data_IF_594661952989
#
_entry.id   IF_594661952989
#
_cell.length_a   1.000
_cell.length_b   1.000
_cell.length_c   1.000
_cell.angle_alpha   90.00
_cell.angle_beta   90.00
_cell.angle_gamma   90.00
#
_symmetry.space_group_name_H-M   'P 1'
#
loop_
_entity.id
_entity.type
_entity.pdbx_description
1 polymer ?
#
# COMPACT_ATOMS: atom_id res chain seq x y z
N UNK A 1 -5.71 30.14 0.36
CA UNK A 1 -5.59 29.58 -0.28
C UNK A 1 -5.87 27.96 0.48
N UNK A 2 -6.88 27.02 0.22
CA UNK A 2 -7.32 26.16 0.98
C UNK A 2 -5.91 25.89 1.03
N UNK A 3 -5.68 24.91 2.44
CA UNK A 3 -4.58 24.26 2.77
C UNK A 3 -5.44 22.72 2.22
N UNK A 4 -4.27 22.15 1.23
CA UNK A 4 -4.51 20.97 0.59
C UNK A 4 -4.86 19.40 1.85
N UNK A 5 -5.03 18.76 1.48
CA UNK A 5 -5.48 18.15 2.32
C UNK A 5 -4.02 16.80 2.34
N UNK A 6 -4.10 16.29 3.89
CA UNK A 6 -3.00 15.56 3.60
C UNK A 6 -2.97 13.92 4.00
N UNK A 7 -2.45 13.24 3.12
CA UNK A 7 -2.79 11.77 3.63
C UNK A 7 -1.69 10.93 4.14
N UNK A 8 -1.84 10.09 4.74
CA UNK A 8 -0.53 9.07 4.99
C UNK A 8 -1.07 7.75 4.24
N UNK A 9 -0.28 7.48 3.59
CA UNK A 9 -0.30 6.02 2.89
C UNK A 9 1.15 5.64 3.64
N UNK A 10 0.67 4.17 4.21
CA UNK A 10 1.44 3.04 5.08
C UNK A 10 1.50 1.77 4.32
N UNK A 11 2.83 1.27 4.69
CA UNK A 11 2.86 -0.43 4.49
C UNK A 11 3.62 -1.34 5.66
N UNK A 12 4.03 -2.31 5.12
CA UNK A 12 4.25 -3.68 5.97
C UNK A 12 5.56 -2.89 6.97
N UNK A 13 5.94 -1.93 6.32
CA UNK A 13 7.05 -1.35 7.47
C UNK A 13 6.87 -0.61 8.84
N UNK A 14 5.64 -0.61 9.20
CA UNK A 14 5.37 -0.14 10.12
C UNK A 14 5.11 -1.33 11.22
N UNK A 15 4.98 -3.00 10.58
CA UNK A 15 4.71 -3.93 11.26
C UNK A 15 6.01 -4.56 11.57
N UNK A 16 7.48 -4.59 10.72
CA UNK A 16 8.38 -4.92 10.53
C UNK A 16 9.48 -4.22 12.18
N UNK A 17 9.06 -3.04 12.74
CA UNK A 17 9.87 -2.32 13.41
C UNK A 17 9.89 -3.14 14.92
N UNK A 18 9.15 -4.49 15.12
CA UNK A 18 8.70 -4.77 16.36
C UNK A 18 8.73 -6.60 15.65
N UNK A 19 9.59 -6.87 15.12
CA UNK A 19 10.13 -8.57 14.36
C UNK A 19 9.24 -8.96 13.49
N UNK A 20 8.06 -7.95 13.04
CA UNK A 20 6.93 -8.37 11.78
C UNK A 20 7.85 -8.82 10.30
N UNK A 21 7.42 -9.88 9.62
CA UNK A 21 7.87 -10.01 8.82
C UNK A 21 7.78 -10.05 7.72
N UNK A 22 8.38 -10.02 6.62
CA UNK A 22 8.78 -9.03 5.38
C UNK A 22 7.28 -10.48 4.35
N UNK A 23 7.16 -9.86 3.28
CA UNK A 23 5.52 -10.71 2.96
C UNK A 23 6.31 -11.46 1.81
N UNK A 24 7.94 -11.47 1.42
CA UNK A 24 8.52 -13.18 0.96
C UNK A 24 8.49 -13.82 1.87
N UNK A 25 9.11 -13.61 3.10
CA UNK A 25 8.92 -14.72 4.46
C UNK A 25 7.57 -15.07 4.75
N UNK A 26 6.07 -14.13 4.94
CA UNK A 26 5.16 -14.57 5.39
C UNK A 26 5.00 -15.57 3.77
N UNK A 27 5.07 -15.55 2.27
CA UNK A 27 5.03 -16.72 1.51
C UNK A 27 5.54 -18.24 1.65
N UNK A 28 6.72 -17.54 1.91
CA UNK A 28 7.91 -18.75 2.22
C UNK A 28 7.27 -19.60 3.61
N UNK A 29 6.63 -18.75 4.60
CA UNK A 29 6.40 -19.67 5.75
C UNK A 29 5.48 -20.50 5.37
N UNK A 30 4.16 -19.83 4.43
CA UNK A 30 2.82 -20.64 4.00
C UNK A 30 2.77 -21.51 2.78
N UNK A 31 4.04 -21.41 1.97
CA UNK A 31 4.20 -21.88 0.46
C UNK A 31 4.58 -23.79 0.78
N UNK A 32 4.99 -24.16 2.07
CA UNK A 32 5.01 -25.49 2.39
C UNK A 32 6.48 -25.82 1.32
N UNK A 33 7.27 -24.87 1.27
CA UNK A 33 8.51 -25.19 0.50
C UNK A 33 8.15 -25.02 -0.97
N UNK A 34 7.18 -24.60 -1.56
CA UNK A 34 6.95 -24.38 -2.98
C UNK A 34 7.70 -23.60 -3.44
N UNK A 35 8.09 -22.52 -2.87
CA UNK A 35 8.31 -20.91 -3.22
C UNK A 35 9.65 -21.09 -4.29
N UNK A 36 9.14 -20.22 -5.41
CA UNK A 36 10.62 -20.02 -6.53
C UNK A 36 11.06 -18.94 -6.09
N UNK A 37 12.31 -18.44 -5.85
CA UNK A 37 13.13 -17.63 -5.59
C UNK A 37 13.48 -17.06 -6.78
N UNK A 38 13.87 -15.60 -6.68
CA UNK A 38 14.47 -14.66 -7.52
C UNK A 38 13.05 -14.30 -8.70
N UNK A 39 11.71 -14.85 -8.28
CA UNK A 39 10.26 -13.88 -9.18
C UNK A 39 9.71 -13.16 -7.77
N UNK A 40 9.35 -11.92 -8.92
CA UNK A 40 8.32 -11.00 -8.12
C UNK A 40 7.69 -11.59 -7.39
N UNK A 41 6.88 -11.62 -6.06
CA UNK A 41 5.79 -11.85 -5.03
C UNK A 41 4.86 -12.24 -5.81
N UNK A 42 4.00 -11.51 -6.89
CA UNK A 42 2.75 -11.89 -7.68
C UNK A 42 3.18 -12.80 -8.25
N UNK A 43 4.09 -13.24 -8.86
CA UNK A 43 4.47 -14.43 -9.31
C UNK A 43 4.87 -15.75 -8.18
N UNK A 44 5.16 -15.53 -7.56
CA UNK A 44 5.12 -16.48 -6.41
C UNK A 44 3.98 -16.87 -5.65
N UNK A 45 3.14 -15.96 -5.83
CA UNK A 45 1.87 -16.32 -5.34
C UNK A 45 0.95 -17.58 -6.07
N UNK A 46 0.91 -16.91 -7.30
CA UNK A 46 0.75 -17.78 -8.68
C UNK A 46 0.93 -19.18 -8.53
N UNK A 47 2.77 -19.36 -8.40
CA UNK A 47 3.12 -20.78 -8.25
C UNK A 47 2.53 -21.58 -7.03
N UNK A 48 2.50 -21.08 -6.09
CA UNK A 48 2.07 -21.66 -4.92
C UNK A 48 0.08 -21.94 -5.03
N UNK A 49 -0.58 -20.82 -5.65
CA UNK A 49 -1.74 -21.19 -6.05
C UNK A 49 -1.94 -22.53 -7.01
N UNK A 50 -1.30 -22.20 -8.21
CA UNK A 50 -1.41 -23.38 -9.50
C UNK A 50 -0.44 -25.01 -9.35
N UNK A 51 0.38 -25.04 -8.45
CA UNK A 51 1.51 -26.21 -8.18
C UNK A 51 0.41 -26.98 -7.09
N UNK A 52 -0.22 -27.93 -8.09
CA UNK A 52 -0.85 -28.97 -6.93
C UNK A 52 0.40 -29.80 -6.05
N UNK A 53 -0.58 -30.03 -4.93
CA UNK A 53 0.52 -30.67 -4.15
C UNK A 53 0.51 -32.50 -5.05
N UNK A 54 1.83 -32.37 -5.82
CA UNK A 54 2.47 -33.21 -6.25
C UNK A 54 1.22 -34.69 -6.56
N UNK A 55 0.55 -34.63 -8.11
CA UNK A 55 0.81 -36.11 -8.71
C UNK A 55 -0.54 -36.47 -9.07
N UNK A 56 -1.14 -35.44 -9.19
CA UNK A 56 -2.97 -35.91 -9.74
C UNK A 56 -3.09 -35.28 -10.52
N UNK A 57 -2.34 -35.41 -12.04
CA UNK A 57 -3.12 -34.36 -13.43
C UNK A 57 -3.92 -35.31 -13.67
N UNK A 58 -4.93 -35.93 -13.35
CA UNK A 58 -6.33 -36.78 -13.82
C UNK A 58 -7.33 -35.92 -13.12
N UNK A 59 -7.29 -35.23 -11.95
CA UNK A 59 -8.57 -34.45 -10.96
C UNK A 59 -8.08 -33.05 -11.83
N UNK A 60 -8.79 -32.49 -12.97
CA UNK A 60 -8.57 -31.31 -13.28
C UNK A 60 -8.60 -29.76 -12.57
N UNK A 61 -8.26 -28.63 -12.65
CA UNK A 61 -8.47 -27.65 -12.47
C UNK A 61 -8.75 -27.51 -11.12
N UNK A 62 -8.65 -27.75 -9.56
CA UNK A 62 -9.13 -27.34 -8.64
C UNK A 62 -8.30 -25.89 -7.86
N UNK A 63 -8.08 -25.20 -9.27
CA UNK A 63 -7.33 -23.99 -8.88
C UNK A 63 -8.01 -23.14 -7.66
N UNK A 64 -9.51 -22.93 -7.22
CA UNK A 64 -10.12 -22.40 -6.46
C UNK A 64 -10.07 -22.88 -5.27
N UNK A 65 -9.36 -24.21 -4.69
CA UNK A 65 -9.40 -24.47 -3.56
C UNK A 65 -8.27 -24.15 -2.86
N UNK A 66 -6.86 -24.15 -3.91
CA UNK A 66 -5.53 -23.81 -3.40
C UNK A 66 -5.18 -22.31 -3.18
N UNK A 67 -6.02 -21.21 -3.90
CA UNK A 67 -6.48 -20.10 -4.20
C UNK A 67 -7.11 -19.59 -2.20
N UNK A 68 -8.23 -20.06 -2.28
CA UNK A 68 -9.22 -20.27 -0.79
C UNK A 68 -8.32 -20.77 0.32
N UNK A 69 -7.56 -21.67 0.61
CA UNK A 69 -7.01 -22.22 1.52
C UNK A 69 -5.54 -21.03 2.03
N UNK A 70 -4.73 -20.65 0.46
CA UNK A 70 -3.73 -19.94 0.96
C UNK A 70 -4.48 -18.44 1.29
N UNK A 71 -5.08 -18.04 1.03
CA UNK A 71 -5.43 -16.86 1.55
C UNK A 71 -6.28 -16.98 3.21
N UNK A 72 -6.46 -18.22 3.87
CA UNK A 72 -7.09 -18.32 4.70
C UNK A 72 -5.45 -18.47 5.66
N UNK A 73 -4.33 -18.83 5.59
CA UNK A 73 -3.21 -19.02 5.66
C UNK A 73 -2.53 -17.75 6.29
N UNK A 74 -2.87 -16.83 5.12
CA UNK A 74 -2.53 -15.27 5.08
C UNK A 74 -3.14 -14.42 6.29
N UNK A 75 -4.49 -14.67 6.66
CA UNK A 75 -5.33 -14.41 7.29
C UNK A 75 -4.87 -15.10 8.78
N UNK A 76 -4.84 -16.36 9.15
CA UNK A 76 -4.22 -16.84 10.54
C UNK A 76 -3.14 -16.29 10.64
N UNK A 77 -2.11 -16.27 10.03
CA UNK A 77 -0.72 -15.14 10.14
C UNK A 77 -0.68 -14.02 10.78
N UNK A 78 -1.75 -13.39 9.77
CA UNK A 78 -1.74 -11.90 10.55
C UNK A 78 -2.81 -11.21 11.35
N UNK A 79 -3.85 -11.98 11.73
CA UNK A 79 -4.67 -11.82 12.96
C UNK A 79 -3.59 -11.89 14.74
N UNK A 80 -2.46 -12.83 14.40
CA UNK A 80 -1.59 -12.85 15.74
C UNK A 80 -0.77 -11.30 15.46
N UNK A 81 -0.69 -10.73 14.81
CA UNK A 81 0.47 -9.24 15.00
C UNK A 81 -0.24 -8.22 16.12
N UNK A 82 0.86 -7.62 16.57
CA UNK A 82 0.37 -6.58 17.42
C UNK A 82 1.00 -5.77 16.82
N UNK A 83 -0.10 -4.52 18.05
CA UNK A 83 0.29 -3.08 17.87
C UNK A 83 1.77 -2.63 18.41
N UNK A 84 2.38 -1.64 17.61
CA UNK A 84 3.41 -0.78 18.36
C UNK A 84 3.63 0.65 18.22
N UNK A 85 4.58 1.50 19.00
CA UNK A 85 4.60 2.26 19.25
C UNK A 85 4.33 3.30 17.83
N UNK A 86 4.82 2.93 16.69
CA UNK A 86 4.52 3.66 15.78
C UNK A 86 3.68 3.63 15.30
N UNK A 87 2.22 2.76 15.44
CA UNK A 87 1.29 2.91 14.75
C UNK A 87 0.58 4.16 15.68
N UNK A 88 0.44 4.14 16.88
CA UNK A 88 0.26 4.67 18.11
C UNK A 88 0.55 6.21 17.60
N UNK A 89 2.01 6.87 17.09
CA UNK A 89 2.54 7.88 16.45
C UNK A 89 1.26 8.43 15.30
N UNK A 90 1.03 6.84 14.39
CA UNK A 90 0.10 7.34 13.19
C UNK A 90 -1.32 7.24 14.26
N UNK A 91 -1.92 6.94 14.80
CA UNK A 91 -3.26 7.43 15.04
C UNK A 91 -2.85 8.54 15.65
N UNK A 92 -2.11 8.85 15.87
CA UNK A 92 -2.33 10.72 16.74
C UNK A 92 -1.87 11.71 15.61
N UNK A 93 -2.17 11.54 14.27
CA UNK A 93 -1.49 12.08 12.94
C UNK A 93 -2.57 13.09 12.96
N UNK A 94 -2.67 14.54 12.72
CA UNK A 94 -4.29 15.33 12.59
C UNK A 94 -4.44 15.24 10.82
N UNK A 95 -4.51 13.87 10.82
CA UNK A 95 -4.96 13.62 9.25
C UNK A 95 -6.90 12.98 9.47
N UNK A 96 -7.14 12.93 8.58
CA UNK A 96 -8.60 11.95 8.38
C UNK A 96 -8.21 10.91 7.28
N UNK A 97 -7.70 10.75 6.14
CA UNK A 97 -7.57 9.75 5.08
C UNK A 97 -5.85 9.01 5.44
N UNK A 98 -6.11 7.61 5.79
CA UNK A 98 -4.79 7.16 5.67
C UNK A 98 -5.31 5.99 4.50
N UNK A 99 -4.17 5.79 3.91
CA UNK A 99 -4.02 4.53 2.79
C UNK A 99 -3.62 3.55 3.29
N UNK A 100 -3.64 2.11 3.07
CA UNK A 100 -2.62 1.14 3.70
C UNK A 100 -2.56 -0.28 2.39
N UNK A 101 -1.30 -0.76 2.01
CA UNK A 101 -1.19 -2.04 1.37
C UNK A 101 -1.28 -3.17 2.55
N UNK A 102 -1.20 -2.48 3.47
CA UNK A 102 -1.71 -3.82 4.69
C UNK A 102 -2.75 -4.56 4.77
N UNK A 103 -3.02 -6.09 4.58
CA UNK A 103 -3.99 -6.57 5.31
C UNK A 103 -4.84 -6.43 6.41
N UNK A 104 -3.84 -6.02 7.45
CA UNK A 104 -3.89 -6.62 9.40
C UNK A 104 -4.88 -5.12 9.13
N UNK A 105 -5.28 -5.10 10.62
CA UNK A 105 -6.25 -4.40 11.05
C UNK A 105 -5.42 -3.33 12.57
N UNK A 106 -3.97 -3.16 12.41
CA UNK A 106 -3.34 -2.74 13.52
C UNK A 106 -3.61 -1.52 13.90
N UNK A 107 -3.79 -0.61 12.81
CA UNK A 107 -4.43 0.71 12.76
C UNK A 107 -5.60 0.87 13.75
N UNK A 108 -6.10 0.57 13.14
CA UNK A 108 -7.76 0.30 13.42
C UNK A 108 -8.11 -0.04 15.41
N UNK A 109 -7.14 -0.90 15.04
CA UNK A 109 -6.62 -1.62 16.57
C UNK A 109 -6.62 -0.27 17.63
N UNK A 110 -5.27 -0.13 17.46
CA UNK A 110 -4.37 1.47 18.14
C UNK A 110 -5.59 2.40 17.89
N UNK A 111 -6.60 2.61 17.42
CA UNK A 111 -7.53 4.15 17.16
C UNK A 111 -8.81 3.78 18.22
N UNK A 112 -9.11 2.24 18.33
CA UNK A 112 -9.91 1.73 19.04
C UNK A 112 -9.55 1.80 20.58
N UNK A 113 -8.27 1.36 21.02
CA UNK A 113 -7.61 1.63 22.11
C UNK A 113 -7.48 2.93 22.52
N UNK A 114 -7.42 3.99 21.80
CA UNK A 114 -7.24 5.29 21.99
C UNK A 114 -8.95 6.16 22.03
N UNK A 115 -10.11 4.94 22.07
CA UNK A 115 -11.23 5.58 22.48
C UNK A 115 -11.86 5.98 20.87
N UNK A 116 -11.75 5.64 19.65
CA UNK A 116 -12.27 5.69 18.50
C UNK A 116 -12.94 4.68 18.19
N UNK A 117 -15.01 4.86 17.57
CA UNK A 117 -15.89 3.74 17.25
C UNK A 117 -15.47 3.58 15.81
N UNK A 118 -15.71 2.60 15.24
CA UNK A 118 -15.85 2.17 13.65
C UNK A 118 -17.72 2.63 13.88
N UNK A 119 -18.04 3.88 12.94
CA UNK A 119 -19.11 4.32 11.97
C UNK A 119 -19.22 4.42 11.00
N UNK A 120 -18.58 3.97 9.73
CA UNK A 120 -18.56 4.01 8.71
C UNK A 120 -17.95 2.62 8.15
N UNK A 121 -18.42 1.58 7.38
CA UNK A 121 -17.12 1.06 6.09
C UNK A 121 -17.39 0.85 4.89
N UNK A 122 -17.15 1.03 3.86
CA UNK A 122 -17.49 0.51 2.71
C UNK A 122 -16.18 -0.95 1.97
N UNK A 123 -17.18 -2.00 1.89
CA UNK A 123 -16.90 -3.15 1.57
C UNK A 123 -18.01 -3.80 0.47
N UNK A 124 -18.56 -3.27 -0.21
CA UNK A 124 -20.11 -3.55 -0.84
C UNK A 124 -19.26 -4.54 -1.86
N UNK A 125 -18.23 -4.95 -2.43
CA UNK A 125 -17.68 -5.00 -3.40
C UNK A 125 -16.41 -6.50 -2.72
N UNK A 126 -16.69 -7.33 -3.29
CA UNK A 126 -16.10 -8.50 -2.25
C UNK A 126 -14.55 -8.59 -2.60
N UNK A 127 -14.24 -8.47 -3.84
CA UNK A 127 -12.46 -8.94 -4.40
C UNK A 127 -11.93 -7.57 -5.12
N UNK A 128 -12.30 -7.14 -5.78
CA UNK A 128 -11.51 -5.84 -6.33
C UNK A 128 -12.07 -4.39 -6.07
N UNK A 129 -12.18 -4.17 -4.78
CA UNK A 129 -12.57 -2.51 -4.41
C UNK A 129 -11.81 -1.71 -4.58
N UNK A 130 -12.24 -0.53 -4.73
CA UNK A 130 -11.37 0.87 -5.05
C UNK A 130 -12.04 1.75 -4.05
N UNK A 131 -13.09 0.84 -3.38
CA UNK A 131 -14.04 1.84 -2.29
C UNK A 131 -13.85 1.27 -0.72
N UNK A 132 -13.05 0.08 -0.90
CA UNK A 132 -12.84 -0.56 0.83
C UNK A 132 -12.38 0.16 1.54
N UNK A 133 -13.16 0.93 2.24
CA UNK A 133 -12.71 1.92 3.91
C UNK A 133 -13.53 1.25 4.90
N UNK A 134 -12.76 1.97 6.03
CA UNK A 134 -13.65 1.97 7.67
C UNK A 134 -12.88 3.04 8.01
N UNK A 135 -14.25 3.94 8.98
CA UNK A 135 -14.27 5.24 9.36
C UNK A 135 -14.47 5.08 11.12
N UNK A 136 -13.31 5.36 11.48
CA UNK A 136 -13.71 5.56 13.24
C UNK A 136 -13.80 6.75 13.48
N UNK A 137 -14.47 7.39 14.45
CA UNK A 137 -14.38 8.40 15.26
C UNK A 137 -14.19 8.38 16.65
N UNK A 138 -13.95 9.64 17.02
CA UNK A 138 -13.91 9.78 18.44
C UNK A 138 -14.07 11.65 18.79
N UNK A 139 -15.58 11.64 19.12
CA UNK A 139 -15.83 12.96 18.97
C UNK A 139 -15.75 13.59 17.89
N UNK A 140 -15.22 15.30 17.71
CA UNK A 140 -15.71 15.68 16.10
C UNK A 140 -14.56 15.05 15.37
N UNK A 141 -13.28 13.84 15.58
CA UNK A 141 -12.17 13.40 15.34
C UNK A 141 -12.31 12.64 14.18
N UNK A 142 -12.27 12.36 12.89
CA UNK A 142 -12.49 11.42 12.23
C UNK A 142 -11.54 10.71 11.46
N UNK A 143 -11.37 9.39 11.66
CA UNK A 143 -10.15 8.70 11.02
C UNK A 143 -10.55 7.61 9.79
N UNK A 144 -10.22 7.92 8.62
CA UNK A 144 -10.80 7.02 7.43
C UNK A 144 -9.40 6.07 6.59
N UNK A 145 -9.58 4.74 6.98
CA UNK A 145 -8.50 4.05 6.58
C UNK A 145 -8.54 3.27 5.04
N UNK A 146 -8.27 3.33 4.32
CA UNK A 146 -8.67 2.38 2.77
C UNK A 146 -7.40 1.31 3.09
N UNK A 147 -8.12 0.30 2.90
CA UNK A 147 -7.57 -1.10 2.78
C UNK A 147 -7.14 -1.58 0.69
N UNK A 148 -5.95 -0.65 0.20
CA UNK A 148 -6.52 -0.84 -1.35
C UNK A 148 -6.20 -2.16 -1.91
N UNK A 149 -5.02 -2.94 -1.11
CA UNK A 149 -5.12 -4.36 -1.51
C UNK A 149 -5.84 -5.49 -0.47
N UNK A 150 -7.26 -5.16 0.12
CA UNK A 150 -8.05 -5.89 0.98
C UNK A 150 -7.66 -6.01 2.30
N UNK A 151 -8.44 -6.72 2.84
CA UNK A 151 -8.20 -6.86 4.56
C UNK A 151 -8.62 -8.28 5.34
N UNK A 152 -7.62 -8.35 6.08
CA UNK A 152 -8.24 -9.84 7.20
C UNK A 152 -9.61 -10.09 7.05
N UNK A 153 -10.50 -9.20 7.30
CA UNK A 153 -11.96 -9.40 7.93
C UNK A 153 -13.04 -9.80 6.62
N UNK A 154 -11.95 -9.83 5.09
CA UNK A 154 -12.71 -9.98 3.88
C UNK A 154 -11.45 -10.77 2.95
N UNK A 155 -10.96 -12.19 3.38
CA UNK A 155 -10.25 -13.32 2.98
C UNK A 155 -10.11 -13.11 1.17
N UNK A 156 -11.35 -12.84 0.76
CA UNK A 156 -11.35 -12.71 -0.54
C UNK A 156 -10.94 -11.53 -1.50
N UNK A 157 -10.94 -10.68 -0.42
CA UNK A 157 -10.49 -9.20 -0.83
C UNK A 157 -9.04 -9.39 -1.36
N UNK A 158 -8.06 -9.88 -0.68
CA UNK A 158 -6.73 -9.99 -0.64
C UNK A 158 -6.01 -9.90 -1.89
N UNK A 159 -5.31 -9.27 -2.13
CA UNK A 159 -4.78 -8.93 -3.41
C UNK A 159 -3.04 -9.23 -3.47
N UNK A 160 -2.60 -10.18 -3.86
CA UNK A 160 -1.14 -10.40 -3.66
C UNK A 160 -0.84 -10.84 -5.34
N UNK A 161 -1.50 -12.07 -5.91
CA UNK A 161 -1.41 -12.33 -6.99
C UNK A 161 -1.45 -11.53 -8.21
N UNK A 162 -1.17 -11.94 -9.49
CA UNK A 162 -0.58 -11.10 -10.60
C UNK A 162 -2.16 -11.07 -11.06
N UNK A 163 -2.78 -12.09 -11.21
CA UNK A 163 -4.18 -11.88 -12.11
C UNK A 163 -5.33 -11.16 -10.56
N UNK A 164 -5.10 -11.16 -9.58
CA UNK A 164 -6.09 -9.78 -8.73
C UNK A 164 -5.20 -8.62 -9.19
N UNK A 165 -4.21 -8.53 -9.32
CA UNK A 165 -3.76 -7.27 -9.74
C UNK A 165 -3.98 -6.47 -10.70
N UNK A 166 -4.28 -7.20 -12.29
CA UNK A 166 -5.18 -7.01 -13.12
C UNK A 166 -6.31 -6.81 -13.07
N UNK A 167 -7.04 -7.37 -12.55
CA UNK A 167 -8.26 -7.31 -11.77
C UNK A 167 -8.04 -5.83 -11.33
N UNK A 168 -7.74 -5.46 -10.05
CA UNK A 168 -7.83 -4.57 -9.22
C UNK A 168 -7.19 -3.29 -10.31
N UNK A 169 -6.50 -3.12 -11.41
CA UNK A 169 -6.23 -2.43 -12.09
C UNK A 169 -7.33 -1.56 -12.93
N UNK A 170 -7.42 -2.74 -13.62
CA UNK A 170 -8.60 -2.69 -14.64
C UNK A 170 -10.23 -1.73 -13.87
N UNK A 171 -10.25 -2.04 -12.77
CA UNK A 171 -11.51 -1.56 -11.99
C UNK A 171 -10.70 0.54 -11.94
N UNK A 172 -9.53 0.57 -11.57
CA UNK A 172 -8.32 1.78 -11.46
C UNK A 172 -8.63 2.25 -12.75
N UNK A 173 -8.50 1.80 -14.07
CA UNK A 173 -8.23 2.51 -15.10
C UNK A 173 -9.71 2.94 -15.42
N UNK A 174 -10.95 2.19 -15.32
CA UNK A 174 -12.26 2.34 -15.64
C UNK A 174 -12.83 3.65 -14.36
N UNK A 175 -12.40 3.84 -13.26
CA UNK A 175 -12.53 5.22 -12.25
C UNK A 175 -11.36 6.34 -12.80
N UNK A 176 -10.58 6.24 -13.30
CA UNK A 176 -9.64 7.45 -13.52
C UNK A 176 -10.40 7.91 -15.16
N UNK A 177 -10.92 6.97 -16.44
CA UNK A 177 -11.31 7.30 -17.47
C UNK A 177 -13.10 7.78 -17.42
N UNK A 178 -13.33 7.43 -16.30
CA UNK A 178 -15.01 8.05 -16.17
C UNK A 178 -16.13 7.01 -16.56
N UNK A 179 -15.40 5.32 -16.55
CA UNK A 179 -16.41 4.58 -17.19
C UNK A 179 -16.76 3.31 -16.50
N UNK A 180 -15.86 3.85 -15.08
CA UNK A 180 -17.12 3.11 -13.82
C UNK A 180 -18.42 3.43 -13.89
N UNK A 181 -19.21 2.51 -13.12
CA UNK A 181 -20.84 2.95 -12.90
C UNK A 181 -20.97 2.53 -11.41
N UNK A 182 -21.76 3.86 -10.96
CA UNK A 182 -21.84 3.37 -9.07
C UNK A 182 -23.54 3.42 -9.76
N UNK A 183 -24.23 2.42 -9.20
CA UNK A 183 -25.73 2.14 -9.62
C UNK A 183 -26.41 2.56 -11.00
N UNK A 184 -25.26 1.42 -11.68
CA UNK A 184 -25.47 1.66 -13.18
C UNK A 184 -25.47 2.98 -14.13
N UNK A 185 -24.97 4.23 -13.28
CA UNK A 185 -25.13 5.46 -14.20
C UNK A 185 -23.06 5.23 -14.05
N UNK A 186 -22.70 5.91 -15.14
CA UNK A 186 -21.17 6.25 -15.14
C UNK A 186 -20.83 7.07 -14.49
N UNK A 187 -19.70 7.61 -13.91
CA UNK A 187 -19.01 8.61 -13.00
C UNK A 187 -18.44 9.76 -14.34
N UNK A 188 -17.94 10.58 -13.95
CA UNK A 188 -17.56 11.12 -14.75
C UNK A 188 -15.82 11.13 -14.45
N UNK A 189 -15.00 11.23 -16.07
CA UNK A 189 -13.39 11.17 -15.60
C UNK A 189 -12.95 11.99 -14.44
N UNK A 190 -11.77 11.97 -13.78
CA UNK A 190 -10.70 12.14 -12.83
C UNK A 190 -10.89 13.52 -12.82
N UNK A 191 -10.32 13.96 -14.28
CA UNK A 191 -9.53 15.39 -14.56
C UNK A 191 -11.35 16.46 -14.43
N UNK A 192 -12.76 15.61 -15.10
CA UNK A 192 -13.84 16.14 -14.80
C UNK A 192 -14.25 16.64 -13.40
N UNK A 193 -13.92 15.40 -12.82
CA UNK A 193 -14.61 15.74 -11.32
C UNK A 193 -13.96 16.57 -11.20
N UNK A 194 -12.16 17.11 -10.89
CA UNK A 194 -11.48 17.96 -10.19
C UNK A 194 -10.95 18.57 -11.01
N UNK A 195 -11.77 19.58 -11.92
CA UNK A 195 -11.36 20.79 -13.08
C UNK A 195 -10.12 21.46 -12.22
N UNK A 196 -10.51 22.39 -11.13
CA UNK A 196 -10.43 23.70 -10.54
C UNK A 196 -9.77 23.84 -9.16
N UNK A 197 -10.60 22.72 -8.49
CA UNK A 197 -10.52 22.67 -6.96
C UNK A 197 -11.37 21.49 -6.03
N UNK A 198 -10.29 20.71 -5.61
CA UNK A 198 -10.20 19.87 -4.69
C UNK A 198 -11.66 19.63 -3.93
N UNK A 199 -12.48 19.31 -3.80
CA UNK A 199 -13.90 19.58 -2.87
C UNK A 199 -13.55 18.06 -1.94
N UNK A 200 -14.27 17.98 -0.86
CA UNK A 200 -13.82 17.03 0.08
C UNK A 200 -15.15 16.28 -0.10
N UNK A 201 -16.18 16.42 -0.33
CA UNK A 201 -17.56 16.00 -0.14
C UNK A 201 -17.37 15.23 -1.83
N UNK A 202 -16.57 15.09 -2.34
CA UNK A 202 -16.55 14.59 -3.93
C UNK A 202 -15.16 13.16 -3.50
N UNK A 203 -14.55 13.07 -2.92
CA UNK A 203 -13.72 11.49 -2.65
C UNK A 203 -14.74 10.54 -2.81
N UNK A 204 -15.11 9.70 -3.15
CA UNK A 204 -15.25 8.46 -3.03
C UNK A 204 -14.66 6.90 -3.30
N UNK A 205 -13.44 7.25 -3.30
CA UNK A 205 -12.10 6.43 -3.80
C UNK A 205 -10.99 7.08 -3.28
N UNK A 206 -10.08 6.05 -2.83
CA UNK A 206 -8.36 6.27 -2.50
C UNK A 206 -8.11 6.59 -3.94
N UNK A 207 -8.29 6.61 -4.72
CA UNK A 207 -7.33 6.75 -6.02
C UNK A 207 -7.56 8.51 -6.16
N UNK A 208 -9.00 9.00 -6.04
CA UNK A 208 -9.39 10.21 -5.69
C UNK A 208 -7.91 11.18 -4.81
N UNK A 209 -7.63 10.70 -3.96
CA UNK A 209 -6.84 11.18 -3.00
C UNK A 209 -5.30 11.15 -3.55
N UNK A 210 -4.83 10.76 -4.36
CA UNK A 210 -3.14 10.97 -4.78
C UNK A 210 -3.56 11.91 -6.00
N UNK A 211 -5.09 12.41 -6.71
CA UNK A 211 -4.81 13.74 -7.55
C UNK A 211 -5.35 14.88 -6.49
N UNK A 212 -5.68 14.43 -5.35
CA UNK A 212 -6.39 15.91 -4.96
C UNK A 212 -5.90 16.34 -3.28
N UNK A 213 -4.89 15.64 -3.25
CA UNK A 213 -4.25 15.68 -1.92
C UNK A 213 -2.91 15.50 -1.58
N UNK A 214 -2.21 15.91 -0.71
CA UNK A 214 -0.52 15.66 -0.32
C UNK A 214 -0.25 14.40 0.28
N UNK A 215 -0.12 13.56 -0.63
CA UNK A 215 -0.14 12.13 0.10
C UNK A 215 1.46 11.89 0.82
N UNK A 216 1.57 11.68 1.77
CA UNK A 216 3.00 10.86 2.25
C UNK A 216 3.11 9.55 2.38
N UNK A 217 3.93 8.87 1.59
CA UNK A 217 4.24 7.03 1.60
C UNK A 217 5.57 7.16 2.84
N UNK A 218 5.52 6.03 3.97
CA UNK A 218 5.94 5.93 4.46
C UNK A 218 5.83 4.25 4.74
N UNK A 219 6.81 3.70 5.51
CA UNK A 219 6.99 2.13 5.86
C UNK A 219 6.48 1.34 4.61
N UNK A 220 6.71 1.81 3.46
CA UNK A 220 6.65 0.96 2.27
C UNK A 220 7.49 1.01 1.12
N UNK A 221 8.29 -0.18 0.36
CA UNK A 221 9.37 -0.15 -0.01
C UNK A 221 9.04 0.52 -1.52
N UNK A 222 8.00 0.11 -2.32
CA UNK A 222 7.62 0.55 -3.31
C UNK A 222 8.28 -0.11 -4.32
N UNK A 223 8.09 -1.58 -4.43
CA UNK A 223 8.88 -2.72 -5.47
C UNK A 223 8.28 -2.24 -6.41
N UNK A 224 8.88 -2.69 -7.87
CA UNK A 224 8.35 -2.52 -9.09
C UNK A 224 7.14 -3.33 -9.61
N UNK A 225 6.82 -4.60 -8.87
CA UNK A 225 5.68 -5.45 -9.06
C UNK A 225 4.67 -5.11 -8.64
N UNK A 226 4.39 -3.72 -7.62
CA UNK A 226 2.98 -3.19 -7.53
C UNK A 226 2.82 -2.16 -8.81
N UNK A 227 2.37 -3.20 -9.62
CA UNK A 227 2.05 -2.23 -10.72
C UNK A 227 1.44 -1.31 -10.72
N UNK A 228 -0.17 -1.54 -9.84
CA UNK A 228 -1.41 -0.84 -10.00
C UNK A 228 -1.07 0.98 -9.52
N UNK A 229 -0.17 0.91 -8.49
CA UNK A 229 0.49 2.10 -7.90
C UNK A 229 1.30 2.66 -9.09
N UNK A 230 2.48 2.10 -9.76
CA UNK A 230 3.47 2.64 -10.61
C UNK A 230 2.55 3.27 -12.07
N UNK A 231 1.38 2.51 -11.92
CA UNK A 231 0.67 2.72 -13.44
C UNK A 231 -0.63 4.02 -12.70
N UNK A 232 -0.84 4.13 -11.44
CA UNK A 232 -1.67 5.22 -10.96
C UNK A 232 -0.74 6.68 -10.80
N UNK A 233 0.56 6.67 -10.52
CA UNK A 233 1.57 8.07 -10.57
C UNK A 233 1.93 8.23 -11.86
N UNK A 234 2.00 6.95 -12.88
CA UNK A 234 2.29 7.68 -14.42
C UNK A 234 0.71 8.39 -14.93
N UNK A 235 -0.23 7.61 -14.49
CA UNK A 235 -1.54 8.32 -14.84
C UNK A 235 -1.92 9.79 -14.64
N UNK A 236 -1.21 10.23 -13.28
CA UNK A 236 -1.60 11.31 -12.33
C UNK A 236 -0.37 12.16 -13.42
N UNK A 237 0.90 11.73 -13.65
CA UNK A 237 1.74 12.95 -14.32
C UNK A 237 1.49 13.18 -15.82
N UNK A 238 0.62 11.96 -16.12
CA UNK A 238 0.36 12.66 -17.77
C UNK A 238 -0.55 12.79 -17.91
N UNK A 239 -2.26 13.24 -16.93
CA UNK A 239 -2.69 14.20 -17.01
C UNK A 239 -2.79 15.48 -16.52
N UNK A 240 -1.81 15.30 -15.66
CA UNK A 240 -0.82 17.02 -15.52
C UNK A 240 0.05 17.47 -16.55
N UNK A 241 0.69 16.79 -17.29
CA UNK A 241 1.57 16.78 -18.55
C UNK A 241 0.46 17.50 -19.70
N UNK A 242 -0.21 16.47 -20.00
CA UNK A 242 -1.02 16.68 -21.23
C UNK A 242 -2.22 17.74 -20.63
N UNK A 243 -1.84 19.14 -19.78
CA UNK A 243 -2.45 19.70 -19.12
C UNK A 243 -4.51 19.54 -18.98
N UNK A 244 -4.60 18.25 -18.88
CA UNK A 244 -5.87 17.92 -18.89
C UNK A 244 -6.26 18.27 -17.20
N UNK A 245 -5.31 18.23 -16.60
CA UNK A 245 -5.53 18.12 -14.78
C UNK A 245 -4.46 19.56 -14.12
N UNK A 246 -5.00 20.45 -13.15
CA UNK A 246 -4.15 21.21 -12.72
C UNK A 246 -3.38 19.74 -11.44
N UNK A 247 -2.37 20.07 -10.95
CA UNK A 247 -1.82 19.03 -9.68
C UNK A 247 -2.13 20.37 -8.65
N UNK A 248 -2.75 19.82 -7.65
CA UNK A 248 -2.82 19.80 -6.56
C UNK A 248 -2.19 19.45 -5.24
N UNK A 249 -1.86 18.54 -4.84
CA UNK A 249 -1.08 18.09 -4.29
C UNK A 249 0.42 17.52 -4.41
N UNK A 250 1.16 17.25 -3.63
CA UNK A 250 2.65 17.06 -3.55
C UNK A 250 2.36 15.16 -3.33
N UNK A 251 3.12 14.35 -3.76
CA UNK A 251 4.01 13.03 -3.39
C UNK A 251 4.99 13.08 -2.77
N UNK A 252 5.02 12.25 -1.37
CA UNK A 252 6.48 12.29 -0.80
C UNK A 252 6.47 10.90 -0.47
N UNK A 253 8.17 10.40 -0.95
CA UNK A 253 8.14 9.04 -0.82
C UNK A 253 9.26 9.30 0.50
N UNK A 254 8.75 8.47 1.44
CA UNK A 254 10.08 8.27 2.56
C UNK A 254 10.89 7.28 2.18
N UNK A 255 12.02 7.17 2.25
CA UNK A 255 13.03 5.59 2.43
C UNK A 255 14.14 5.63 3.56
N UNK A 256 14.35 4.59 3.57
CA UNK A 256 15.49 3.76 4.55
C UNK A 256 15.74 2.97 4.25
N UNK A 257 17.56 3.15 4.26
CA UNK A 257 18.30 1.61 4.30
C UNK A 257 19.28 1.59 5.64
N UNK A 258 19.30 -0.04 5.48
CA UNK A 258 20.42 0.00 6.56
C UNK A 258 21.67 0.43 6.04
N UNK A 259 22.65 0.66 6.28
CA UNK A 259 23.86 1.04 6.16
C UNK A 259 24.89 -0.49 6.49
N UNK A 260 25.96 -1.27 5.46
CA UNK A 260 25.93 -2.11 5.62
C UNK A 260 27.32 -1.94 6.63
N UNK A 261 27.10 -2.79 7.66
CA UNK A 261 27.83 -2.97 8.69
C UNK A 261 29.51 -3.53 7.83
N UNK A 262 30.54 -2.63 7.84
CA UNK A 262 31.81 -3.12 7.75
C UNK A 262 32.59 -4.00 7.96
N UNK A 263 31.76 -5.29 8.02
CA UNK A 263 32.26 -6.85 7.93
C UNK A 263 33.06 -6.95 6.28
N UNK A 264 34.44 -7.43 6.62
CA UNK A 264 34.65 -8.08 5.53
C UNK A 264 33.86 -8.80 4.46
N UNK A 265 33.41 -8.02 3.46
CA UNK A 265 32.85 -8.61 2.62
C UNK A 265 33.26 -9.43 1.56
N UNK A 266 32.80 -10.59 1.23
CA UNK A 266 33.13 -11.25 -0.13
C UNK A 266 32.76 -10.40 -0.93
N UNK A 267 33.17 -10.99 -2.96
CA UNK A 267 33.08 -10.37 -3.85
C UNK A 267 31.97 -10.40 -4.17
N UNK A 268 30.91 -11.28 -3.81
CA UNK A 268 29.35 -11.56 -4.14
C UNK A 268 28.53 -10.75 -3.30
N UNK A 269 29.15 -10.56 -2.27
CA UNK A 269 27.85 -9.58 -1.42
C UNK A 269 28.44 -7.67 -1.53
N UNK A 270 29.46 -7.33 -1.93
CA UNK A 270 29.78 -6.38 -2.80
C UNK A 270 28.96 -6.05 -3.77
N UNK A 271 29.00 -7.26 -5.04
CA UNK A 271 28.52 -7.29 -6.06
C UNK A 271 27.27 -6.77 -6.17
N UNK A 272 25.95 -7.69 -4.73
CA UNK A 272 24.85 -7.31 -4.69
C UNK A 272 24.51 -6.29 -4.31
N UNK A 273 25.32 -5.76 -3.11
CA UNK A 273 25.07 -4.26 -2.93
C UNK A 273 25.33 -3.56 -3.84
N UNK A 274 26.12 -3.45 -4.47
CA UNK A 274 26.20 -2.32 -5.86
C UNK A 274 24.86 -2.78 -6.92
N UNK A 275 24.42 -3.39 -7.38
CA UNK A 275 23.50 -4.13 -7.70
C UNK A 275 22.28 -3.19 -7.34
N UNK A 276 21.93 -3.48 -6.11
CA UNK A 276 20.39 -2.95 -5.26
C UNK A 276 20.74 -1.40 -4.94
N UNK A 277 22.25 -0.72 -4.76
CA UNK A 277 22.18 1.14 -5.08
C UNK A 277 21.59 1.09 -6.01
N UNK A 278 21.99 0.15 -7.20
CA UNK A 278 21.92 1.02 -8.92
C UNK A 278 20.23 0.71 -8.51
N UNK A 279 19.89 -0.34 -8.17
CA UNK A 279 17.62 -0.24 -8.76
C UNK A 279 17.50 0.33 -7.66
N UNK A 280 18.11 1.21 -6.96
CA UNK A 280 17.39 2.38 -6.06
C UNK A 280 17.85 3.57 -6.56
N UNK A 281 18.55 3.93 -6.93
CA UNK A 281 18.91 5.12 -8.13
C UNK A 281 17.91 5.09 -9.38
N UNK A 282 17.87 3.91 -9.81
CA UNK A 282 17.10 3.69 -11.17
C UNK A 282 15.56 3.80 -10.45
N UNK A 283 14.96 3.87 -9.29
CA UNK A 283 13.52 4.58 -8.63
C UNK A 283 13.47 5.40 -8.20
N UNK A 284 14.79 6.35 -7.77
CA UNK A 284 14.53 7.46 -7.46
C UNK A 284 14.20 8.43 -8.84
N UNK A 285 14.87 7.99 -10.30
CA UNK A 285 15.13 8.49 -11.03
C UNK A 285 13.32 8.26 -11.46
N UNK A 286 12.95 7.25 -11.58
CA UNK A 286 11.64 7.25 -11.79
C UNK A 286 10.79 7.92 -11.58
N UNK A 287 10.68 7.69 -9.66
CA UNK A 287 10.08 8.74 -9.20
C UNK A 287 10.15 10.14 -9.18
N UNK A 288 11.17 10.45 -9.37
CA UNK A 288 11.58 12.28 -9.90
C UNK A 288 10.62 12.11 -11.50
N UNK A 289 10.47 11.59 -12.17
CA UNK A 289 9.95 11.66 -13.55
C UNK A 289 8.43 11.59 -13.52
N UNK A 290 7.91 10.92 -12.29
CA UNK A 290 6.57 11.09 -11.99
C UNK A 290 6.05 12.29 -11.16
N UNK A 291 7.55 12.67 -10.74
CA UNK A 291 6.84 14.21 -10.34
C UNK A 291 6.50 13.61 -8.52
N UNK A 292 6.80 12.64 -8.10
CA UNK A 292 7.27 12.25 -7.10
C UNK A 292 8.79 12.45 -5.90
N UNK A 293 8.34 13.42 -5.21
CA UNK A 293 9.53 13.80 -4.10
C UNK A 293 9.64 12.84 -3.37
N UNK A 294 11.30 12.72 -3.29
CA UNK A 294 11.75 11.34 -1.88
C UNK A 294 12.46 12.08 -1.08
N UNK A 295 12.47 11.50 0.52
CA UNK A 295 13.78 11.69 1.49
C UNK A 295 13.88 9.89 1.79
N UNK A 296 15.50 10.18 1.59
CA UNK A 296 16.04 8.95 1.80
C UNK A 296 17.02 9.20 3.23
N UNK A 297 17.15 8.44 3.90
CA UNK A 297 17.98 8.21 5.21
C UNK A 297 18.72 6.56 5.72
N UNK A 298 20.21 6.52 5.35
CA UNK A 298 21.18 5.47 6.06
C UNK A 298 20.50 5.72 7.37
N UNK A 299 19.78 3.99 7.99
CA UNK A 299 20.21 3.89 9.19
C UNK A 299 21.21 2.95 9.58
N UNK A 300 21.78 2.62 10.61
CA UNK A 300 22.85 1.51 11.30
C UNK A 300 22.20 0.59 11.82
N UNK A 301 21.39 0.37 12.54
CA UNK A 301 20.41 -0.94 12.94
C UNK A 301 18.73 -0.72 12.51
N UNK A 302 18.73 -1.54 12.74
CA UNK A 302 17.07 -2.14 12.72
C UNK A 302 15.86 -1.55 13.35
N UNK A 303 16.48 -1.83 14.79
CA UNK A 303 15.94 -0.88 15.98
C UNK A 303 15.75 0.87 15.42
N UNK A 304 16.40 1.24 14.81
CA UNK A 304 16.75 2.48 14.34
C UNK A 304 15.24 3.31 13.64
N UNK A 305 14.74 1.92 13.09
CA UNK A 305 13.26 2.18 11.99
C UNK A 305 12.36 2.88 12.46
N UNK A 306 11.92 2.45 13.94
CA UNK A 306 10.87 2.84 14.76
C UNK A 306 11.00 4.27 15.20
N UNK A 307 12.17 4.79 15.37
CA UNK A 307 12.46 6.36 15.72
C UNK A 307 12.34 7.11 14.58
N UNK A 308 13.32 6.12 13.25
CA UNK A 308 12.91 7.06 12.04
C UNK A 308 11.74 7.55 11.55
N UNK A 309 10.84 6.34 11.78
CA UNK A 309 9.24 6.52 11.17
C UNK A 309 8.56 7.62 12.09
N UNK A 310 8.59 7.49 13.62
CA UNK A 310 8.15 8.66 14.46
C UNK A 310 8.03 9.97 14.44
N UNK A 311 9.82 9.70 13.72
CA UNK A 311 10.62 11.79 13.49
C UNK A 311 9.82 11.80 12.36
N UNK A 312 9.55 11.56 10.98
CA UNK A 312 8.92 11.95 9.85
C UNK A 312 7.50 11.60 10.12
N UNK A 313 6.87 10.85 11.18
CA UNK A 313 5.56 11.13 11.42
C UNK A 313 5.12 12.51 11.97
N UNK A 314 5.76 13.07 12.87
CA UNK A 314 6.29 14.77 13.73
C UNK A 314 6.79 15.62 12.87
N UNK A 315 7.67 15.34 12.09
CA UNK A 315 8.40 16.15 10.89
C UNK A 315 7.03 16.83 9.90
N UNK A 316 6.08 15.59 9.66
CA UNK A 316 4.78 15.97 8.98
C UNK A 316 3.98 16.72 9.78
N UNK A 317 3.55 16.31 10.52
CA UNK A 317 2.60 16.98 11.75
C UNK A 317 3.21 18.24 12.21
N UNK A 318 4.35 18.73 12.12
CA UNK A 318 4.72 20.02 12.45
C UNK A 318 4.57 20.62 11.19
N UNK A 319 4.49 20.76 9.78
CA UNK A 319 4.33 21.00 8.79
C UNK A 319 2.90 21.76 8.27
N UNK A 320 1.85 20.58 8.95
CA UNK A 320 0.56 20.93 8.99
C UNK A 320 0.21 21.70 10.04
N UNK A 321 0.47 22.51 10.86
CA UNK A 321 0.12 23.04 11.63
C UNK A 321 0.53 24.58 10.56
#
# INVERSE_FOLDING_TARGET
MKKNNNVIFFGNGMNRVNGGESWDKLLDDISRGQILKDIPLPFQYENICLSDEAGDFDKGPSCSVGEDELKQRIVDKLSIIHSNDVYEALAKMPVTDYITTNYDKMLEKTLSEMGYELIDSDSSESRYSIHRYNTLKKGDDIKRIWYIHGNIDKRNSIIMGYDQYCGGLSKMDDWVKGSYKIDNKPIKAIHSRFPNTAHKDTIKSWIDLFFTSNVHIIGYSMPFDEIDLWWLLDKRKRLIWEKRMTKYGTITFYDAVLKSNGKEKNDKDKCKEKENEEKRKAKYNLLDILDVKYKFQYLNDKKEFADYYKHILADIQNNLC
#
